data_IF_327056524236
#
_entry.id   IF_327056524236
#
_cell.length_a   1.000
_cell.length_b   1.000
_cell.length_c   1.000
_cell.angle_alpha   90.00
_cell.angle_beta   90.00
_cell.angle_gamma   90.00
#
_symmetry.space_group_name_H-M   'P 1'
#
loop_
_entity.id
_entity.type
_entity.pdbx_description
1 polymer ?
#
# COMPACT_ATOMS: atom_id res chain seq x y z
N UNK A 1 -15.10 11.86 -17.89
CA UNK A 1 -15.24 12.11 -16.48
C UNK A 1 -13.79 11.88 -16.08
N UNK A 2 -12.94 12.55 -15.55
CA UNK A 2 -11.98 12.29 -15.14
C UNK A 2 -12.01 11.35 -13.59
N UNK A 3 -10.40 10.90 -13.35
CA UNK A 3 -10.28 10.17 -12.52
C UNK A 3 -10.83 10.25 -11.46
N UNK A 4 -10.12 11.47 -10.48
CA UNK A 4 -11.02 12.29 -9.93
C UNK A 4 -12.51 12.57 -9.46
N UNK A 5 -12.95 12.71 -10.10
CA UNK A 5 -14.44 13.31 -10.43
C UNK A 5 -15.11 11.57 -10.17
N UNK A 6 -14.39 10.80 -10.94
CA UNK A 6 -15.05 9.08 -10.77
C UNK A 6 -14.98 8.78 -9.61
N UNK A 7 -14.07 9.03 -8.62
CA UNK A 7 -13.58 8.65 -7.24
C UNK A 7 -14.57 9.13 -6.45
N UNK A 8 -14.65 10.58 -6.63
CA UNK A 8 -15.53 11.57 -5.80
C UNK A 8 -16.81 10.95 -5.55
N UNK A 9 -17.62 10.76 -7.04
CA UNK A 9 -18.68 10.22 -7.32
C UNK A 9 -19.12 8.71 -6.32
N UNK A 10 -17.69 7.95 -6.75
CA UNK A 10 -17.68 6.40 -5.76
C UNK A 10 -17.69 6.50 -4.57
N UNK A 11 -17.02 7.44 -3.85
CA UNK A 11 -17.20 7.89 -2.17
C UNK A 11 -18.27 8.13 -2.18
N UNK A 12 -19.06 8.92 -2.99
CA UNK A 12 -20.49 9.55 -2.28
C UNK A 12 -21.47 8.49 -2.31
N UNK A 13 -21.16 7.47 -3.45
CA UNK A 13 -22.06 6.10 -3.72
C UNK A 13 -21.65 4.91 -2.59
N UNK A 14 -20.77 4.96 -1.65
CA UNK A 14 -20.18 3.91 -1.29
C UNK A 14 -19.69 2.98 -2.27
N UNK A 15 -18.91 3.26 -3.28
CA UNK A 15 -18.70 2.64 -4.17
C UNK A 15 -17.53 2.41 -4.55
N UNK A 16 -16.39 1.74 -5.61
CA UNK A 16 -14.62 1.72 -5.97
C UNK A 16 -15.01 1.79 -7.30
N UNK A 17 -13.42 1.87 -7.80
CA UNK A 17 -13.16 1.99 -8.80
C UNK A 17 -11.94 1.03 -9.44
N UNK A 18 -12.53 0.21 -10.57
CA UNK A 18 -11.04 -0.70 -10.74
C UNK A 18 -10.81 0.15 -12.51
N UNK A 19 -9.72 0.21 -12.00
CA UNK A 19 -9.11 1.10 -14.02
C UNK A 19 -8.47 -0.79 -14.58
N UNK A 20 -8.85 -1.18 -15.31
CA UNK A 20 -8.18 -2.46 -16.00
C UNK A 20 -6.79 -1.51 -16.56
N UNK A 21 -5.60 -2.18 -16.74
CA UNK A 21 -4.36 -1.86 -17.30
C UNK A 21 -4.13 -0.86 -17.22
N UNK A 22 -3.72 -0.09 -16.23
CA UNK A 22 -4.10 1.05 -15.72
C UNK A 22 -2.37 1.62 -15.91
N UNK A 23 -1.66 0.51 -15.50
CA UNK A 23 0.34 0.47 -16.15
C UNK A 23 0.43 -0.80 -16.79
N UNK A 24 1.43 -0.12 -17.96
CA UNK A 24 1.66 -1.25 -18.41
C UNK A 24 3.23 -1.89 -18.58
N UNK A 25 4.08 -1.20 -17.70
CA UNK A 25 5.28 -1.34 -17.30
C UNK A 25 5.25 -2.02 -16.17
N UNK A 26 5.87 -3.03 -16.11
CA UNK A 26 5.63 -4.47 -14.70
C UNK A 26 6.69 -4.70 -14.23
N UNK A 27 6.89 -4.44 -13.26
CA UNK A 27 8.28 -5.16 -12.71
C UNK A 27 8.33 -6.58 -12.95
N UNK A 28 9.52 -7.02 -12.89
CA UNK A 28 10.17 -8.46 -12.82
C UNK A 28 10.01 -9.32 -11.34
N UNK A 29 9.96 -10.10 -11.19
CA UNK A 29 10.74 -10.89 -9.47
C UNK A 29 11.58 -10.87 -9.67
N UNK A 30 12.96 -10.60 -10.14
CA UNK A 30 14.32 -10.11 -10.01
C UNK A 30 14.29 -9.25 -9.79
N UNK A 31 13.44 -8.04 -9.60
CA UNK A 31 13.36 -6.65 -9.18
C UNK A 31 12.65 -7.08 -8.13
N UNK A 32 11.79 -7.64 -7.93
CA UNK A 32 11.36 -7.05 -6.11
C UNK A 32 12.23 -7.91 -5.46
N UNK A 33 12.86 -8.91 -5.66
CA UNK A 33 13.37 -9.94 -4.88
C UNK A 33 14.83 -9.22 -4.76
N UNK A 34 15.35 -8.63 -5.49
CA UNK A 34 16.59 -8.03 -5.03
C UNK A 34 16.26 -6.89 -4.32
N UNK A 35 15.14 -5.74 -4.51
CA UNK A 35 14.75 -4.35 -3.69
C UNK A 35 15.13 -5.38 -2.46
N UNK A 36 13.78 -6.46 -1.98
CA UNK A 36 13.31 -7.08 -0.50
C UNK A 36 14.76 -7.42 0.13
N UNK A 37 15.62 -7.81 -0.64
CA UNK A 37 16.76 -8.36 -0.33
C UNK A 37 18.16 -7.28 0.27
N UNK A 38 17.98 -6.03 -0.51
CA UNK A 38 18.68 -4.56 -0.06
C UNK A 38 18.08 -4.52 0.97
N UNK A 39 16.66 -3.95 0.95
CA UNK A 39 16.52 -3.80 2.37
C UNK A 39 16.11 -4.90 3.44
N UNK A 40 16.71 -5.44 3.54
CA UNK A 40 16.76 -6.31 4.70
C UNK A 40 18.24 -6.49 5.16
N UNK A 41 18.96 -5.64 4.17
CA UNK A 41 20.93 -5.78 4.82
C UNK A 41 20.79 -3.97 5.40
N UNK A 42 20.07 -3.38 5.66
CA UNK A 42 19.48 -1.70 6.05
C UNK A 42 19.60 -1.72 7.89
N UNK A 43 20.96 -2.42 8.60
CA UNK A 43 21.14 -2.40 9.78
C UNK A 43 20.71 -1.86 10.62
N UNK A 44 20.58 -0.08 10.14
CA UNK A 44 20.53 1.02 11.47
C UNK A 44 18.92 1.24 11.62
N UNK A 45 18.12 1.26 10.66
CA UNK A 45 16.54 0.84 10.36
C UNK A 45 15.83 -0.20 11.17
N UNK A 46 16.59 -1.45 11.60
CA UNK A 46 16.00 -2.74 12.36
C UNK A 46 15.95 -2.30 14.03
N UNK A 47 16.81 -1.77 14.43
CA UNK A 47 16.81 -1.57 15.36
C UNK A 47 15.72 -0.32 15.84
N UNK A 48 15.46 1.29 15.22
CA UNK A 48 14.38 1.89 15.36
C UNK A 48 12.86 0.91 15.34
N UNK A 49 13.08 0.56 14.14
CA UNK A 49 11.80 -0.23 13.57
C UNK A 49 11.06 -1.23 14.29
N UNK A 50 11.87 -2.12 15.15
CA UNK A 50 11.76 -2.81 16.33
C UNK A 50 10.96 -2.13 17.42
N UNK A 51 11.41 -1.41 17.44
CA UNK A 51 11.26 -0.33 18.86
C UNK A 51 9.88 0.28 19.04
N UNK A 52 9.41 0.79 17.98
CA UNK A 52 8.43 0.90 17.42
C UNK A 52 7.29 -0.19 16.93
N UNK A 53 7.78 -1.14 16.56
CA UNK A 53 7.05 -2.33 16.86
C UNK A 53 6.52 -3.18 17.99
N UNK A 54 7.36 -3.31 18.57
CA UNK A 54 7.30 -3.65 20.09
C UNK A 54 6.11 -2.85 20.87
N UNK A 55 6.48 -1.26 20.59
CA UNK A 55 5.69 -0.24 21.33
C UNK A 55 4.15 0.24 21.04
N UNK A 56 4.06 0.17 19.68
CA UNK A 56 2.78 0.07 18.55
C UNK A 56 2.02 -1.02 18.55
N UNK A 57 2.38 -2.18 18.51
CA UNK A 57 1.75 -3.56 18.50
C UNK A 57 1.96 -4.57 19.38
N UNK A 58 1.83 -4.50 20.76
CA UNK A 58 2.27 -5.33 22.18
C UNK A 58 1.46 -6.65 22.32
N UNK A 59 0.39 -6.35 21.33
CA UNK A 59 -0.91 -7.16 21.75
C UNK A 59 -1.36 -8.15 20.53
N UNK A 60 -0.74 -7.46 19.14
CA UNK A 60 -0.76 -8.60 18.15
C UNK A 60 0.43 -10.20 18.04
N UNK A 61 -0.15 -11.15 18.67
CA UNK A 61 0.36 -12.63 18.49
C UNK A 61 0.63 -12.64 16.78
N UNK A 62 0.68 -11.77 16.45
CA UNK A 62 1.31 -12.20 14.89
C UNK A 62 2.68 -12.47 15.17
N UNK A 63 3.11 -13.05 14.60
CA UNK A 63 4.64 -13.82 14.70
C UNK A 63 5.20 -12.57 13.40
N UNK A 64 5.59 -11.20 13.50
CA UNK A 64 5.76 -10.30 13.16
C UNK A 64 7.65 -10.51 13.21
N UNK A 65 8.48 -10.88 12.00
CA UNK A 65 9.96 -10.46 12.07
C UNK A 65 10.27 -9.49 11.63
N UNK A 66 10.56 -8.79 12.19
CA UNK A 66 11.43 -7.88 10.94
C UNK A 66 12.88 -7.58 10.60
N UNK A 67 13.47 -7.17 9.44
CA UNK A 67 14.59 -7.62 9.22
C UNK A 67 14.67 -6.35 8.59
N UNK A 68 15.72 -5.38 8.94
CA UNK A 68 16.16 -3.72 7.94
C UNK A 68 14.67 -3.45 7.76
N UNK A 69 14.21 -2.97 6.85
CA UNK A 69 13.02 -2.28 6.08
C UNK A 69 11.88 -2.92 5.87
N UNK A 70 11.99 -4.49 6.24
CA UNK A 70 11.40 -5.50 5.64
C UNK A 70 10.50 -6.07 6.92
N UNK A 71 9.10 -6.43 6.92
CA UNK A 71 8.28 -6.96 8.34
C UNK A 71 8.02 -8.51 7.37
N UNK A 72 7.94 -9.48 7.87
CA UNK A 72 7.33 -10.84 7.29
C UNK A 72 6.60 -11.18 8.68
N UNK A 73 5.72 -11.90 7.98
CA UNK A 73 3.94 -12.21 8.36
C UNK A 73 4.48 -13.72 8.27
N UNK A 74 3.35 -14.77 9.31
CA UNK A 74 3.32 -15.92 8.35
C UNK A 74 2.68 -15.85 7.67
N UNK A 75 2.16 -16.89 6.26
CA UNK A 75 2.91 -17.84 6.36
C UNK A 75 4.52 -17.38 5.54
N UNK A 76 3.93 -16.12 4.53
CA UNK A 76 5.13 -15.48 3.92
C UNK A 76 4.52 -14.28 3.03
N UNK A 77 3.84 -13.67 4.03
CA UNK A 77 3.61 -11.90 3.51
C UNK A 77 4.47 -11.21 3.96
N UNK A 78 5.29 -10.48 3.32
CA UNK A 78 6.03 -9.55 3.20
C UNK A 78 5.43 -7.87 2.87
N UNK A 79 5.93 -7.31 3.94
CA UNK A 79 5.52 -5.37 3.57
C UNK A 79 7.26 -4.91 3.98
N UNK A 80 7.15 -3.89 2.62
CA UNK A 80 8.46 -2.97 3.12
C UNK A 80 7.84 -1.65 4.03
N UNK A 81 8.75 -1.54 4.41
CA UNK A 81 8.33 -0.42 5.70
C UNK A 81 9.26 1.32 5.51
N UNK A 82 9.31 1.10 4.15
CA UNK A 82 9.54 2.57 3.50
C UNK A 82 9.26 2.69 1.97
N UNK A 83 9.40 3.97 1.54
CA UNK A 83 8.58 4.44 0.14
C UNK A 83 9.98 4.63 -0.48
N UNK A 84 11.10 3.70 -0.43
CA UNK A 84 12.04 3.29 -1.13
C UNK A 84 11.79 2.22 -2.58
N UNK A 85 10.74 1.27 -2.24
CA UNK A 85 10.27 0.92 -3.77
C UNK A 85 10.32 1.40 -4.74
N UNK A 86 10.18 3.10 -4.63
CA UNK A 86 9.79 3.75 -5.76
C UNK A 86 10.99 4.57 -6.51
N UNK A 87 12.52 4.24 -5.63
CA UNK A 87 13.42 4.91 -6.12
C UNK A 87 13.95 4.05 -6.66
N UNK A 88 13.59 2.12 -6.17
CA UNK A 88 14.67 1.42 -6.56
C UNK A 88 13.57 0.91 -8.31
N UNK A 89 12.76 0.83 -7.76
CA UNK A 89 11.63 0.28 -8.90
C UNK A 89 11.43 1.26 -9.56
N UNK A 90 11.54 1.60 -10.85
CA UNK A 90 11.10 2.55 -12.35
C UNK A 90 10.16 2.84 -12.42
N UNK A 91 9.34 1.22 -12.63
CA UNK A 91 7.93 1.44 -13.41
C UNK A 91 7.07 1.87 -12.26
N UNK A 92 7.46 1.66 -11.00
CA UNK A 92 6.54 2.39 -9.96
C UNK A 92 6.71 4.05 -9.60
N UNK A 93 7.77 4.76 -10.25
CA UNK A 93 7.78 6.00 -10.34
C UNK A 93 6.98 6.48 -11.16
N UNK A 94 7.32 5.67 -12.25
CA UNK A 94 5.73 5.95 -13.83
C UNK A 94 4.40 5.96 -12.90
N UNK A 95 4.20 5.32 -12.24
CA UNK A 95 2.66 4.89 -11.48
C UNK A 95 2.18 6.15 -11.22
N UNK A 96 2.99 6.04 -10.32
CA UNK A 96 2.76 7.52 -8.91
C UNK A 96 2.69 8.75 -9.33
N UNK A 97 3.26 8.78 -10.52
CA UNK A 97 3.26 10.05 -10.95
C UNK A 97 2.32 9.93 -11.83
N UNK A 98 1.76 9.02 -12.71
CA UNK A 98 0.39 9.51 -13.29
C UNK A 98 -0.65 9.06 -12.38
N UNK A 99 -0.57 8.43 -11.34
CA UNK A 99 -1.86 8.69 -11.06
C UNK A 99 -1.80 9.78 -10.11
N UNK A 100 -1.24 11.07 -9.47
CA UNK A 100 -0.61 12.00 -8.56
C UNK A 100 -1.59 12.81 -10.26
N UNK A 101 -1.54 12.61 -11.15
CA UNK A 101 -1.20 14.07 -12.10
C UNK A 101 -3.16 13.50 -12.64
N UNK A 102 -3.60 12.22 -12.98
CA UNK A 102 -4.80 11.58 -12.92
C UNK A 102 -5.90 12.56 -11.72
N UNK A 103 -4.96 12.83 -10.57
CA UNK A 103 -5.84 13.70 -9.60
C UNK A 103 -5.78 14.92 -9.53
N UNK A 104 -5.35 15.33 -10.68
CA UNK A 104 -5.02 17.60 -10.54
C UNK A 104 -3.31 17.63 -10.18
N UNK A 105 -2.74 16.74 -9.49
CA UNK A 105 -0.99 17.06 -9.27
C UNK A 105 -0.41 16.75 -10.07
N UNK A 106 0.22 17.83 -10.47
CA UNK A 106 1.68 17.83 -11.08
C UNK A 106 2.98 17.48 -10.35
N UNK A 107 2.94 16.75 -9.59
CA UNK A 107 4.11 16.55 -9.01
C UNK A 107 4.30 14.70 -8.18
N UNK A 108 5.73 14.11 -8.17
CA UNK A 108 5.90 13.05 -7.44
C UNK A 108 5.87 13.25 -5.93
N UNK A 109 6.41 12.04 -5.79
CA UNK A 109 6.69 12.16 -3.98
C UNK A 109 8.57 11.79 -3.92
N UNK A 110 8.82 12.29 -4.26
CA UNK A 110 10.50 12.13 -4.68
C UNK A 110 11.13 12.26 -3.24
N UNK A 111 10.97 13.30 -2.87
CA UNK A 111 11.23 14.15 -1.89
C UNK A 111 10.36 14.25 -0.39
N UNK A 112 9.32 13.35 -0.42
CA UNK A 112 8.10 12.55 0.83
C UNK A 112 8.90 12.09 1.83
N UNK A 113 8.84 13.20 3.11
CA UNK A 113 8.77 12.03 3.93
C UNK A 113 7.92 11.36 5.00
N UNK A 114 7.19 11.39 4.23
CA UNK A 114 5.64 10.27 4.90
C UNK A 114 6.09 8.96 5.32
N UNK A 115 6.51 8.43 4.49
CA UNK A 115 7.10 6.97 5.02
C UNK A 115 8.74 6.78 4.91
N UNK A 116 9.55 7.39 5.27
CA UNK A 116 10.77 7.99 5.70
C UNK A 116 11.37 6.81 6.58
N UNK A 117 10.59 5.97 7.18
CA UNK A 117 10.73 4.94 8.32
C UNK A 117 9.51 3.99 8.62
N UNK A 118 9.06 3.32 9.57
CA UNK A 118 8.27 3.02 10.29
C UNK A 118 6.79 4.10 11.46
N UNK A 119 7.39 4.88 11.53
CA UNK A 119 6.27 5.81 11.93
C UNK A 119 5.68 6.91 11.18
N UNK A 120 4.87 7.11 10.57
CA UNK A 120 4.43 8.49 9.54
C UNK A 120 4.68 9.57 10.17
N UNK A 121 5.75 10.35 9.39
CA UNK A 121 5.45 11.72 9.45
C UNK A 121 5.36 12.29 9.50
N UNK A 122 5.02 13.75 9.57
CA UNK A 122 4.38 14.88 8.52
C UNK A 122 5.11 14.89 6.99
N UNK A 123 3.72 14.50 5.98
CA UNK A 123 3.98 14.47 5.06
C UNK A 123 4.62 16.48 4.44
N UNK A 124 5.72 16.57 4.06
CA UNK A 124 6.51 17.66 3.53
C UNK A 124 6.22 17.78 1.73
N UNK A 125 5.35 16.73 0.95
CA UNK A 125 5.18 17.19 -0.42
C UNK A 125 3.86 17.43 -0.55
N UNK A 126 3.54 17.84 -1.87
CA UNK A 126 2.35 18.12 -2.53
C UNK A 126 1.16 17.33 -3.04
N UNK A 127 1.64 15.99 -3.55
CA UNK A 127 1.23 14.58 -3.66
C UNK A 127 -0.25 14.32 -2.74
N UNK A 128 -0.89 13.80 -3.46
CA UNK A 128 -2.22 13.57 -2.68
C UNK A 128 -2.36 11.66 -2.25
N UNK A 129 -1.69 10.94 -3.55
CA UNK A 129 -1.27 9.36 -2.74
C UNK A 129 0.02 9.15 -2.36
N UNK A 130 0.41 8.84 -1.62
CA UNK A 130 1.34 8.37 -0.96
C UNK A 130 1.71 6.79 -0.23
N UNK A 131 2.78 6.47 -1.08
CA UNK A 131 2.87 4.56 -0.70
C UNK A 131 3.37 3.72 0.54
N UNK A 132 2.53 3.48 0.98
CA UNK A 132 2.62 2.48 2.04
C UNK A 132 3.86 1.69 1.86
N UNK A 133 4.02 1.40 0.36
CA UNK A 133 5.09 0.14 0.09
C UNK A 133 4.86 -0.77 -0.38
N UNK A 134 5.64 -1.47 -1.11
CA UNK A 134 5.19 -2.82 -1.64
C UNK A 134 4.96 -4.30 -0.40
N UNK A 135 3.89 -5.05 -1.12
CA UNK A 135 3.15 -5.65 -0.56
C UNK A 135 3.09 -7.15 -1.27
N UNK A 136 4.25 -8.18 -0.84
CA UNK A 136 4.33 -9.27 -1.37
C UNK A 136 3.95 -10.77 -0.57
N UNK A 137 3.10 -11.92 -1.03
CA UNK A 137 2.82 -12.06 -0.93
C UNK A 137 3.08 -13.41 -1.48
N UNK A 138 4.18 -14.72 -0.98
CA UNK A 138 4.89 -15.87 -1.51
C UNK A 138 4.18 -17.32 -1.06
N UNK A 139 3.28 -16.83 -0.14
CA UNK A 139 2.15 -18.22 0.30
C UNK A 139 0.93 -17.65 0.10
N UNK A 140 -0.19 -18.49 0.48
CA UNK A 140 -1.32 -18.31 1.07
C UNK A 140 -1.64 -17.65 2.22
N UNK A 141 -1.85 -16.10 1.68
CA UNK A 141 -2.35 -15.39 2.88
C UNK A 141 -3.42 -14.57 2.37
N UNK A 142 -4.26 -14.66 3.47
CA UNK A 142 -5.62 -13.86 3.47
C UNK A 142 -5.84 -13.27 4.40
N UNK A 143 -6.08 -11.96 3.93
CA UNK A 143 -6.19 -10.44 4.74
C UNK A 143 -7.58 -10.50 4.84
N UNK A 144 -8.34 -10.70 6.01
CA UNK A 144 -9.28 -11.18 7.11
C UNK A 144 -9.72 -9.09 6.66
N UNK A 145 -11.74 -9.16 6.22
CA UNK A 145 -12.38 -8.22 6.51
C UNK A 145 -12.05 -7.05 7.44
N UNK A 146 -11.97 -5.95 7.00
CA UNK A 146 -11.24 -5.00 7.64
C UNK A 146 -11.49 -3.17 6.73
N UNK A 147 -11.31 -2.23 7.50
CA UNK A 147 -11.52 -0.90 6.90
C UNK A 147 -10.32 -0.60 7.07
N UNK A 148 -9.74 0.27 6.07
CA UNK A 148 -8.26 1.68 6.15
C UNK A 148 -8.99 2.58 6.71
N UNK A 149 -7.83 2.89 7.87
CA UNK A 149 -8.14 4.87 7.94
C UNK A 149 -8.26 5.84 6.96
N UNK A 150 -8.12 5.41 5.85
CA UNK A 150 -7.43 6.49 4.84
C UNK A 150 -8.30 6.05 3.25
N UNK A 151 -8.74 6.69 2.58
CA UNK A 151 -8.77 6.24 0.66
C UNK A 151 -7.54 5.47 0.56
N UNK A 152 -7.79 4.40 0.33
CA UNK A 152 -6.46 3.54 -0.36
C UNK A 152 -6.37 3.53 -1.89
N UNK A 153 -5.40 3.29 -2.65
CA UNK A 153 -4.98 2.59 -4.02
C UNK A 153 -4.16 1.30 -3.92
N UNK A 154 -4.72 0.86 -4.61
CA UNK A 154 -3.99 -0.43 -4.85
C UNK A 154 -3.30 -0.57 -6.15
N UNK A 155 -2.53 -1.21 -6.86
CA UNK A 155 -1.79 -1.79 -8.05
C UNK A 155 -1.42 -2.71 -8.01
N UNK A 156 -2.06 -3.73 -8.48
CA UNK A 156 -0.95 -4.98 -8.69
C UNK A 156 0.18 -5.44 -10.07
N UNK A 157 1.10 -5.73 -9.30
CA UNK A 157 2.32 -5.60 -10.33
C UNK A 157 2.82 -6.93 -11.03
N UNK A 158 2.58 -8.29 -9.94
CA UNK A 158 2.89 -9.37 -10.16
C UNK A 158 1.86 -10.21 -9.78
N UNK A 159 1.49 -11.69 -10.54
CA UNK A 159 0.50 -12.40 -9.99
C UNK A 159 -1.09 -11.51 -10.27
N UNK A 160 -2.02 -12.12 -9.61
CA UNK A 160 -3.34 -11.87 -9.24
C UNK A 160 -4.02 -11.68 -7.90
N UNK A 161 -4.28 -10.64 -7.54
CA UNK A 161 -5.03 -10.78 -5.91
C UNK A 161 -6.68 -10.27 -6.21
N UNK A 162 -7.22 -11.11 -5.19
CA UNK A 162 -8.80 -11.17 -5.01
C UNK A 162 -8.89 -10.19 -3.78
N UNK A 163 -10.05 -9.70 -3.90
CA UNK A 163 -10.91 -8.68 -2.85
C UNK A 163 -12.75 -8.85 -2.80
N UNK A 164 -12.88 -9.32 -1.84
CA UNK A 164 -14.14 -9.01 -1.76
C UNK A 164 -14.30 -7.56 -0.64
N UNK A 165 -15.37 -7.06 -1.64
CA UNK A 165 -15.38 -5.44 -0.72
C UNK A 165 -17.06 -5.22 -0.57
N UNK A 166 -17.05 -4.78 0.87
CA UNK A 166 -18.42 -4.79 1.58
C UNK A 166 -18.97 -5.70 1.85
N UNK A 167 -17.99 -7.05 1.87
CA UNK A 167 -18.54 -8.54 2.46
C UNK A 167 -19.51 -9.41 1.45
N UNK A 168 -19.85 -8.66 -0.13
CA UNK A 168 -20.18 -9.09 -1.20
C UNK A 168 -19.56 -10.09 -1.46
N UNK A 169 -20.10 -12.06 -1.56
CA UNK A 169 -19.62 -12.90 -1.96
C UNK A 169 -19.98 -12.87 -3.62
N UNK A 170 -20.65 -11.84 -3.92
CA UNK A 170 -20.81 -11.97 -5.40
C UNK A 170 -20.42 -11.28 -6.27
N UNK A 171 -19.62 -10.66 -5.54
CA UNK A 171 -18.58 -9.00 -5.93
C UNK A 171 -17.53 -9.66 -5.55
N UNK A 172 -16.56 -10.15 -5.78
CA UNK A 172 -15.26 -10.43 -6.31
C UNK A 172 -14.59 -9.91 -7.20
N UNK A 173 -13.82 -8.79 -7.02
CA UNK A 173 -13.42 -8.10 -7.86
C UNK A 173 -11.81 -9.05 -8.06
N UNK A 174 -11.67 -9.22 -8.99
CA UNK A 174 -9.79 -9.86 -9.70
C UNK A 174 -9.18 -8.62 -10.11
N UNK A 175 -8.18 -8.46 -9.31
CA UNK A 175 -7.09 -7.51 -9.92
C UNK A 175 -6.02 -8.69 -10.72
N UNK A 176 -5.51 -7.93 -12.10
CA UNK A 176 -4.49 -8.99 -13.20
C UNK A 176 -3.61 -7.97 -12.79
N UNK A 177 -2.35 -7.91 -12.95
CA UNK A 177 -1.13 -7.26 -13.43
C UNK A 177 -1.01 -5.85 -13.91
N UNK A 178 -1.29 -4.88 -13.47
CA UNK A 178 -1.49 -3.58 -14.16
C UNK A 178 -2.70 -2.80 -13.49
N UNK A 179 -3.49 -3.94 -13.83
CA UNK A 179 -4.76 -3.04 -12.61
C UNK A 179 -4.77 -2.25 -11.76
N UNK A 180 -5.17 -1.41 -11.50
CA UNK A 180 -5.55 -0.23 -10.10
C UNK A 180 -7.17 -0.37 -9.82
N UNK A 181 -7.02 -0.41 -8.00
CA UNK A 181 -8.14 -0.42 -7.54
C UNK A 181 -8.24 0.95 -6.52
N UNK A 182 -9.37 1.59 -6.76
CA UNK A 182 -9.15 3.31 -5.74
C UNK A 182 -10.34 2.92 -4.81
N UNK A 183 -10.16 2.62 -3.35
CA UNK A 183 -11.30 1.95 -2.23
C UNK A 183 -11.53 3.27 -1.45
N UNK A 184 -12.66 3.80 -1.47
CA UNK A 184 -12.91 4.27 -0.26
C UNK A 184 -12.76 4.14 0.81
N UNK A 185 -12.07 5.10 2.23
CA UNK A 185 -12.16 3.68 3.48
C UNK A 185 -13.34 3.79 3.81
N UNK A 186 -14.60 4.46 3.75
CA UNK A 186 -16.25 3.97 4.48
C UNK A 186 -16.14 2.31 4.09
N UNK A 187 -15.61 1.62 2.90
CA UNK A 187 -15.84 0.44 2.44
C UNK A 187 -14.99 -0.85 3.14
N UNK A 188 -15.75 -1.58 3.82
CA UNK A 188 -15.01 -2.79 4.28
C UNK A 188 -14.00 -3.48 3.08
N UNK A 189 -13.17 -4.43 3.23
CA UNK A 189 -12.80 -5.50 1.99
C UNK A 189 -11.83 -6.00 3.06
N UNK A 190 -11.82 -7.85 2.04
CA UNK A 190 -10.85 -8.63 2.51
C UNK A 190 -10.08 -8.82 1.28
N UNK A 191 -8.74 -9.33 1.27
CA UNK A 191 -7.83 -9.66 0.04
C UNK A 191 -7.32 -10.60 0.23
N UNK A 192 -6.77 -11.93 -0.58
CA UNK A 192 -6.56 -12.72 -0.67
C UNK A 192 -5.81 -13.15 -2.12
N UNK A 193 -4.47 -14.33 -2.33
CA UNK A 193 -3.97 -14.18 -3.45
C UNK A 193 -4.22 -16.29 -3.72
N UNK A 194 -4.28 -16.58 -4.79
CA UNK A 194 -3.56 -17.79 -5.46
C UNK A 194 -2.66 -18.40 -5.37
N UNK A 195 -1.70 -17.58 -5.36
CA UNK A 195 -0.06 -17.58 -5.48
C UNK A 195 0.79 -16.43 -5.42
N UNK A 196 1.99 -16.41 -5.89
CA UNK A 196 2.78 -15.40 -5.62
C UNK A 196 2.68 -14.16 -6.07
N UNK A 197 2.52 -13.31 -5.25
CA UNK A 197 1.63 -11.62 -5.91
C UNK A 197 2.75 -10.62 -5.14
N UNK A 198 3.39 -9.63 -5.91
CA UNK A 198 3.57 -8.28 -5.61
C UNK A 198 2.14 -6.95 -6.32
N UNK A 199 1.83 -6.45 -4.99
CA UNK A 199 1.18 -5.34 -5.22
C UNK A 199 1.82 -3.95 -4.35
N UNK A 200 1.19 -2.82 -4.70
CA UNK A 200 1.43 -1.68 -3.96
C UNK A 200 0.68 -1.07 -3.20
N UNK A 201 0.23 -0.79 -1.91
CA UNK A 201 -0.72 -0.24 -1.37
C UNK A 201 -0.12 1.08 -0.89
N UNK A 202 -1.34 2.65 -1.68
CA UNK A 202 -0.95 3.80 -1.38
C UNK A 202 -2.19 4.81 -0.78
N UNK A 203 -1.97 4.86 0.38
CA UNK A 203 -2.78 5.75 1.09
C UNK A 203 -2.65 7.43 0.38
N UNK A 204 -4.45 7.46 0.22
CA UNK A 204 -4.37 9.36 0.15
C UNK A 204 -3.91 10.03 1.50
N UNK A 205 -3.61 11.18 1.58
CA UNK A 205 -3.32 12.02 2.45
C UNK A 205 -4.23 12.16 3.40
N UNK A 206 -3.83 11.80 4.16
CA UNK A 206 -4.67 11.66 5.08
C UNK A 206 -4.61 13.41 6.18
N UNK A 207 -6.33 14.20 6.04
CA UNK A 207 -6.02 15.47 7.05
C UNK A 207 -5.58 15.11 8.60
N UNK A 208 -4.30 14.98 8.69
CA UNK A 208 -3.72 14.91 9.74
C UNK A 208 -4.30 15.72 10.54
N UNK A 209 -5.75 15.56 11.21
CA UNK A 209 -5.83 16.32 12.64
C UNK A 209 -4.76 15.14 13.60
N UNK A 210 -4.24 16.45 14.30
CA UNK A 210 -3.45 15.89 15.54
C UNK A 210 -4.37 14.76 15.98
N UNK A 211 -4.00 13.74 16.44
CA UNK A 211 -5.03 12.88 18.05
C UNK A 211 -5.29 14.00 18.81
N UNK A 212 -6.70 14.17 19.33
CA UNK A 212 -7.20 15.47 20.37
C UNK A 212 -6.69 14.29 21.17
N UNK A 213 -5.13 14.64 21.90
CA UNK A 213 -4.53 14.59 23.20
C UNK A 213 -5.44 14.65 24.26
N UNK A 214 -6.33 14.89 24.15
CA UNK A 214 -8.04 14.78 25.47
C UNK A 214 -8.57 13.48 25.65
N UNK A 215 -7.43 12.30 25.83
CA UNK A 215 -8.62 11.38 26.63
C UNK A 215 -8.03 11.41 28.24
N UNK A 216 -9.26 12.12 28.93
CA UNK A 216 -9.21 12.40 30.44
C UNK A 216 -8.98 10.63 31.10
#
# INVERSE_FOLDING_TARGET
MSLKERFKEAKENKTFIVEKSYISELPVWDTVLKFIYDQTSEEDLEKENKKVFEQILPDLKIINTVHGNIVVQDPLWIKSLTGKAWEDIVELKTFLYKLNKDFGIDSGFENCSYYNGTVHRPCNCNSIWHSDGLVVSLAVKHISDHKDVFDAAYVQLIGKSFWKIDGDQNNIVVLNPGDLLLLPNELAHEVWGEGPRVGVLLNKKGTHKKPDTRIS
#
